data_IF_710900653780
#
_entry.id   IF_710900653780
#
_cell.length_a   1.000
_cell.length_b   1.000
_cell.length_c   1.000
_cell.angle_alpha   90.00
_cell.angle_beta   90.00
_cell.angle_gamma   90.00
#
_symmetry.space_group_name_H-M   'P 1'
#
loop_
_entity.id
_entity.type
_entity.pdbx_description
1 polymer ?
#
# COMPACT_ATOMS: atom_id res chain seq x y z
N UNK A 1 12.55 23.08 1.62
CA UNK A 1 12.71 22.16 0.53
C UNK A 1 11.06 21.44 0.63
N UNK A 2 10.55 21.44 -0.37
CA UNK A 2 9.29 20.43 -0.53
C UNK A 2 9.36 19.49 -0.80
N UNK A 3 8.81 18.22 -0.86
CA UNK A 3 8.94 16.88 -1.30
C UNK A 3 7.37 16.03 -0.73
N UNK A 4 7.50 15.68 -2.42
CA UNK A 4 5.75 15.00 -2.44
C UNK A 4 6.01 13.78 -2.71
N UNK A 5 6.14 12.47 -1.85
CA UNK A 5 6.42 10.95 -2.27
C UNK A 5 4.69 10.66 -2.77
N UNK A 6 4.74 10.09 -3.55
CA UNK A 6 3.36 9.38 -4.73
C UNK A 6 3.54 7.74 -4.57
N UNK A 7 3.44 7.13 -4.13
CA UNK A 7 3.17 5.58 -4.19
C UNK A 7 2.07 4.56 -4.90
N UNK A 8 2.11 4.33 -6.35
CA UNK A 8 1.36 3.98 -6.70
C UNK A 8 0.87 2.39 -6.29
N UNK A 9 -0.35 2.36 -6.15
CA UNK A 9 -1.17 0.81 -5.49
C UNK A 9 -2.17 1.18 -6.15
N UNK A 10 -2.69 -0.29 -6.48
CA UNK A 10 -3.72 -0.96 -7.55
C UNK A 10 -4.63 -1.80 -6.56
N UNK A 11 -5.48 -1.51 -6.74
CA UNK A 11 -6.64 -2.61 -5.94
C UNK A 11 -7.26 -3.98 -6.62
N UNK A 12 -6.98 -4.06 -7.33
CA UNK A 12 -7.36 -5.16 -8.54
C UNK A 12 -5.82 -5.83 -8.84
N UNK A 13 -5.21 -6.70 -8.08
CA UNK A 13 -3.82 -7.17 -8.21
C UNK A 13 -4.49 -8.81 -8.56
N UNK A 14 -3.70 -9.50 -9.62
CA UNK A 14 -4.00 -10.96 -10.01
C UNK A 14 -3.57 -11.88 -9.01
N UNK A 15 -2.66 -11.67 -8.70
CA UNK A 15 -1.78 -12.98 -7.51
C UNK A 15 -2.27 -12.84 -6.32
N UNK A 16 -2.47 -11.32 -5.38
CA UNK A 16 -3.17 -11.14 -4.25
C UNK A 16 -4.03 -9.95 -4.23
N UNK A 17 -5.67 -10.26 -4.47
CA UNK A 17 -5.98 -9.16 -4.67
C UNK A 17 -6.17 -8.15 -3.40
N UNK A 18 -6.25 -7.14 -3.22
CA UNK A 18 -6.60 -6.16 -2.05
C UNK A 18 -5.50 -5.86 -1.39
N UNK A 19 -4.09 -6.83 -2.63
CA UNK A 19 -2.57 -6.45 -1.77
C UNK A 19 -2.81 -5.00 -1.19
N UNK A 20 -2.68 -3.63 -1.43
CA UNK A 20 -2.46 -2.85 -0.54
C UNK A 20 -3.32 -2.53 1.08
N UNK A 21 -4.54 -3.12 0.67
CA UNK A 21 -5.16 -2.94 2.14
C UNK A 21 -5.20 -4.54 2.92
N UNK A 22 -4.17 -5.22 2.58
CA UNK A 22 -4.05 -6.23 3.20
C UNK A 22 -3.65 -6.07 4.85
N UNK A 23 -4.05 -6.79 5.95
CA UNK A 23 -3.66 -6.50 7.01
C UNK A 23 -2.52 -7.08 7.14
N UNK A 24 -1.64 -6.68 8.05
CA UNK A 24 0.04 -6.67 8.46
C UNK A 24 0.27 -6.33 9.97
N UNK A 25 0.20 -7.18 11.01
CA UNK A 25 0.06 -6.75 11.83
C UNK A 25 -0.43 -5.80 13.06
N UNK A 26 -1.82 -5.66 12.11
CA UNK A 26 -3.07 -4.77 12.59
C UNK A 26 -3.03 -3.56 11.72
N UNK A 27 -2.09 -3.22 10.77
CA UNK A 27 -2.02 -2.24 9.90
C UNK A 27 -2.15 -2.93 8.53
N UNK A 28 -2.86 -1.54 7.34
CA UNK A 28 -2.98 -2.04 6.44
C UNK A 28 -1.12 -2.29 5.53
N UNK A 29 -1.10 -3.03 4.61
CA UNK A 29 0.23 -3.13 4.16
C UNK A 29 0.78 -1.61 3.12
N UNK A 30 -0.14 -0.82 3.03
CA UNK A 30 0.16 0.19 2.77
C UNK A 30 0.65 1.45 3.43
N UNK A 31 0.32 1.29 4.99
CA UNK A 31 0.84 2.05 5.84
C UNK A 31 2.23 1.81 6.50
N UNK A 32 3.05 0.76 5.63
CA UNK A 32 4.46 0.61 5.95
C UNK A 32 5.60 0.91 5.04
N UNK A 33 5.08 2.27 4.31
CA UNK A 33 5.87 2.50 3.20
C UNK A 33 6.21 4.24 3.68
N UNK A 34 7.05 4.54 3.36
CA UNK A 34 7.98 5.73 3.98
C UNK A 34 7.88 6.80 2.83
#
# INVERSE_FOLDING_TARGET
MRILGLIPARYASTRFPGKPLAEISGKPMIQWVY
#
